data_IF_196217371213
#
_entry.id   IF_196217371213
#
_cell.length_a   1.000
_cell.length_b   1.000
_cell.length_c   1.000
_cell.angle_alpha   90.00
_cell.angle_beta   90.00
_cell.angle_gamma   90.00
#
_symmetry.space_group_name_H-M   'P 1'
#
loop_
_entity.id
_entity.type
_entity.pdbx_description
1 polymer ?
#
# COMPACT_ATOMS: atom_id res chain seq x y z
N UNK A 1 -4.45 -50.90 16.17
CA UNK A 1 -6.64 -50.05 15.62
C UNK A 1 -5.67 -49.14 14.45
N UNK A 2 -5.71 -49.34 13.56
CA UNK A 2 -5.44 -48.28 12.78
C UNK A 2 -6.15 -46.96 12.58
N UNK A 3 -5.38 -46.01 13.15
CA UNK A 3 -5.93 -44.73 12.71
C UNK A 3 -6.40 -44.38 11.23
N UNK A 4 -7.69 -44.12 11.40
CA UNK A 4 -8.39 -43.65 9.88
C UNK A 4 -7.93 -42.13 9.34
N UNK A 5 -7.15 -42.08 8.55
CA UNK A 5 -6.91 -40.64 8.08
C UNK A 5 -8.12 -39.89 7.99
N UNK A 6 -8.29 -38.70 8.74
CA UNK A 6 -9.44 -37.52 9.01
C UNK A 6 -9.55 -37.26 6.93
N UNK A 7 -10.38 -37.08 6.65
CA UNK A 7 -10.57 -36.16 5.49
C UNK A 7 -11.63 -34.68 5.40
N UNK A 8 -11.57 -34.13 4.94
CA UNK A 8 -12.97 -33.15 5.02
C UNK A 8 -14.52 -33.90 4.90
N UNK A 9 -14.34 -35.38 4.66
CA UNK A 9 -15.87 -35.64 4.81
C UNK A 9 -15.98 -35.90 6.06
N UNK A 10 -14.72 -36.42 7.10
CA UNK A 10 -14.72 -36.74 8.22
C UNK A 10 -15.62 -35.34 9.22
N UNK A 11 -15.24 -34.34 8.52
CA UNK A 11 -15.63 -33.08 9.46
C UNK A 11 -17.18 -32.92 8.96
N UNK A 12 -18.52 -33.12 9.11
CA UNK A 12 -19.64 -32.60 8.60
C UNK A 12 -19.87 -31.16 8.12
N UNK A 13 -19.20 -30.79 7.47
CA UNK A 13 -19.19 -29.39 6.54
C UNK A 13 -18.75 -29.28 5.17
N UNK A 14 -19.91 -29.11 4.54
CA UNK A 14 -19.38 -28.80 2.88
C UNK A 14 -18.36 -27.50 2.44
N UNK A 15 -17.50 -28.00 2.27
CA UNK A 15 -16.45 -26.97 1.38
C UNK A 15 -16.78 -26.05 0.91
N UNK A 16 -16.30 -24.70 1.22
CA UNK A 16 -16.31 -23.63 0.71
C UNK A 16 -15.04 -23.11 0.25
N UNK A 17 -14.81 -22.56 -1.22
CA UNK A 17 -13.21 -21.85 -1.31
C UNK A 17 -13.37 -20.73 -1.07
N UNK A 18 -12.21 -20.54 -0.72
CA UNK A 18 -11.92 -19.58 0.19
C UNK A 18 -12.00 -19.16 1.87
N UNK A 19 -12.82 -19.97 2.29
CA UNK A 19 -13.38 -20.23 3.70
C UNK A 19 -12.52 -21.62 4.33
N UNK A 20 -12.40 -20.55 5.65
CA UNK A 20 -11.28 -21.60 6.64
C UNK A 20 -12.38 -22.61 7.05
N UNK A 21 -12.15 -23.13 8.07
CA UNK A 21 -12.15 -24.36 8.70
C UNK A 21 -12.65 -23.83 10.37
N UNK A 22 -13.81 -23.15 10.91
CA UNK A 22 -13.87 -23.22 12.26
C UNK A 22 -14.84 -24.26 12.98
N UNK A 23 -14.92 -24.19 14.23
CA UNK A 23 -15.94 -24.20 15.35
C UNK A 23 -17.01 -23.45 14.85
N UNK A 24 -18.07 -24.53 15.32
CA UNK A 24 -19.79 -23.78 15.14
C UNK A 24 -19.85 -22.93 16.12
N UNK A 25 -20.78 -22.06 16.56
CA UNK A 25 -21.58 -21.33 17.45
C UNK A 25 -21.78 -21.83 18.51
N UNK A 26 -21.78 -23.60 18.87
CA UNK A 26 -22.20 -24.14 19.69
C UNK A 26 -20.75 -24.86 20.17
N UNK A 27 -19.79 -24.63 19.62
CA UNK A 27 -18.35 -25.40 19.60
C UNK A 27 -18.25 -26.87 19.60
N UNK A 28 -19.42 -27.56 19.40
CA UNK A 28 -19.69 -28.69 19.11
C UNK A 28 -19.47 -29.75 17.81
N UNK A 29 -19.58 -28.86 16.67
CA UNK A 29 -18.94 -29.24 15.13
C UNK A 29 -17.94 -28.01 14.30
N UNK A 30 -17.82 -28.26 13.48
CA UNK A 30 -17.03 -27.52 12.75
C UNK A 30 -18.20 -26.59 11.38
N UNK A 31 -17.61 -25.77 10.97
CA UNK A 31 -18.54 -25.02 10.08
C UNK A 31 -17.30 -24.19 9.02
N UNK A 32 -17.68 -23.24 8.16
CA UNK A 32 -16.88 -22.46 7.22
C UNK A 32 -16.65 -20.97 7.89
N UNK A 33 -16.09 -20.25 8.07
CA UNK A 33 -15.52 -19.18 8.43
C UNK A 33 -15.51 -18.01 7.22
N UNK A 34 -15.82 -17.14 7.10
CA UNK A 34 -15.63 -16.12 6.44
C UNK A 34 -14.08 -15.75 6.99
N UNK A 35 -12.92 -16.36 6.26
CA UNK A 35 -11.42 -15.78 6.84
C UNK A 35 -11.94 -14.36 7.38
N UNK A 36 -9.96 -13.82 7.68
CA UNK A 36 -9.88 -12.70 8.35
C UNK A 36 -10.85 -11.58 7.07
N UNK A 37 -11.33 -10.35 7.38
CA UNK A 37 -11.35 -9.26 6.41
C UNK A 37 -10.23 -8.65 5.60
N UNK A 38 -9.16 -8.78 6.16
CA UNK A 38 -7.69 -8.34 5.77
C UNK A 38 -6.87 -9.37 5.42
N UNK A 39 -6.49 -9.89 3.75
CA UNK A 39 -5.83 -10.99 3.27
C UNK A 39 -4.51 -10.47 2.74
N UNK A 40 -3.51 -11.31 3.25
CA UNK A 40 -2.08 -10.73 2.69
C UNK A 40 -2.05 -11.96 1.50
N UNK A 41 -2.03 -10.39 0.43
CA UNK A 41 -1.97 -11.44 -0.97
C UNK A 41 -0.30 -11.23 -1.65
N UNK A 42 0.39 -10.01 -0.85
CA UNK A 42 1.94 -10.23 -1.33
C UNK A 42 2.81 -9.36 -0.98
N UNK A 43 4.02 -9.90 -0.65
CA UNK A 43 5.06 -9.08 0.12
C UNK A 43 6.46 -8.94 -0.96
N UNK A 44 6.66 -7.87 -1.22
CA UNK A 44 7.79 -7.36 -1.94
C UNK A 44 8.59 -6.65 -0.78
N UNK A 45 10.11 -7.03 -0.74
CA UNK A 45 11.18 -6.47 -0.21
C UNK A 45 11.92 -5.74 -0.77
N UNK A 46 12.25 -4.59 -0.67
CA UNK A 46 13.50 -4.13 -1.51
C UNK A 46 14.81 -4.17 -1.13
N UNK A 47 15.55 -4.54 -2.21
CA UNK A 47 17.03 -5.07 -1.83
C UNK A 47 18.00 -4.12 -2.84
N UNK A 48 18.00 -2.71 -2.91
CA UNK A 48 18.44 -1.62 -3.47
C UNK A 48 17.47 -2.06 -4.82
N UNK A 49 16.62 -2.06 -4.95
CA UNK A 49 15.57 -2.07 -6.02
C UNK A 49 14.75 -0.56 -6.51
N UNK A 50 15.25 -0.84 -7.71
CA UNK A 50 14.33 1.05 -8.48
C UNK A 50 13.25 1.16 -8.12
N UNK A 51 12.59 -0.16 -8.59
CA UNK A 51 11.22 -0.16 -8.26
C UNK A 51 10.61 -1.06 -7.46
N UNK A 52 9.42 -1.30 -6.92
CA UNK A 52 8.63 -2.13 -6.50
C UNK A 52 7.19 -2.71 -7.11
N UNK A 53 6.91 -3.54 -8.20
CA UNK A 53 5.96 -3.23 -8.54
C UNK A 53 4.87 -4.60 -8.36
N UNK A 54 3.63 -4.11 -8.30
CA UNK A 54 2.48 -5.07 -7.77
C UNK A 54 1.80 -5.38 -9.78
N UNK A 55 1.70 -6.07 -10.28
CA UNK A 55 1.04 -6.38 -11.32
C UNK A 55 0.40 -7.70 -11.27
N UNK A 56 -1.20 -7.14 -11.74
CA UNK A 56 -2.52 -8.17 -11.37
C UNK A 56 -2.50 -9.51 -12.78
N UNK A 57 -2.38 -10.61 -11.63
CA UNK A 57 -1.88 -11.96 -12.35
C UNK A 57 -0.39 -12.35 -12.70
N UNK A 58 0.42 -11.40 -11.96
CA UNK A 58 1.92 -11.87 -11.88
C UNK A 58 2.69 -11.94 -10.40
N UNK A 59 3.22 -13.06 -10.30
CA UNK A 59 3.67 -13.78 -8.76
C UNK A 59 2.52 -13.77 -8.31
N UNK A 60 1.36 -14.32 -7.66
CA UNK A 60 0.56 -14.41 -7.19
C UNK A 60 -0.11 -13.12 -6.32
N UNK A 61 -0.45 -12.00 -7.50
CA UNK A 61 -0.89 -10.54 -6.93
C UNK A 61 -1.91 -10.23 -7.62
N UNK A 62 -2.93 -10.45 -6.92
CA UNK A 62 -4.59 -10.13 -7.44
C UNK A 62 -4.79 -8.49 -7.33
N UNK A 63 -5.33 -7.85 -8.24
CA UNK A 63 -5.46 -6.20 -8.22
C UNK A 63 -6.60 -6.16 -9.27
N UNK A 64 -8.08 -7.29 -8.79
CA UNK A 64 -9.29 -7.58 -9.55
C UNK A 64 -10.70 -7.12 -8.60
N UNK A 65 -11.26 -7.32 -9.26
CA UNK A 65 -12.70 -7.75 -8.54
C UNK A 65 -13.05 -8.55 -7.22
N UNK A 66 -11.83 -9.27 -7.13
CA UNK A 66 -12.17 -9.75 -5.84
C UNK A 66 -11.99 -8.98 -4.19
N UNK A 67 -11.86 -8.16 -4.46
CA UNK A 67 -11.40 -7.20 -3.31
C UNK A 67 -12.02 -5.91 -3.85
N UNK A 68 -12.91 -4.90 -3.21
CA UNK A 68 -13.51 -3.99 -3.26
C UNK A 68 -12.13 -2.58 -3.00
N UNK A 69 -11.60 -3.03 -2.08
CA UNK A 69 -10.12 -2.46 -1.30
C UNK A 69 -8.82 -3.11 -1.35
N UNK A 70 -7.83 -2.49 -1.57
CA UNK A 70 -6.34 -3.10 -1.60
C UNK A 70 -5.26 -2.11 -0.55
N UNK A 71 -5.24 -2.48 -0.07
CA UNK A 71 -4.32 -1.97 1.02
C UNK A 71 -2.78 -2.46 1.02
N UNK A 72 -1.97 -1.43 0.31
CA UNK A 72 -0.59 -1.24 0.67
C UNK A 72 0.06 -0.65 2.07
N UNK A 73 0.40 -2.03 2.56
CA UNK A 73 1.00 -1.55 3.89
C UNK A 73 2.77 -1.31 3.33
N UNK A 74 3.31 -0.14 4.21
CA UNK A 74 4.93 0.32 3.85
C UNK A 74 5.35 0.24 5.61
N UNK A 75 7.03 -0.72 5.52
CA UNK A 75 7.69 -1.19 6.61
C UNK A 75 8.93 -0.68 6.55
N UNK A 76 9.39 0.57 6.70
CA UNK A 76 10.51 1.01 7.15
C UNK A 76 11.30 1.25 5.55
N UNK A 77 10.95 1.98 4.92
CA UNK A 77 10.77 2.17 3.41
C UNK A 77 11.98 3.33 3.52
N UNK A 78 13.36 2.80 2.92
CA UNK A 78 14.54 3.87 3.23
C UNK A 78 14.99 3.54 1.77
N UNK A 79 15.92 5.43 1.47
CA UNK A 79 16.18 5.52 0.26
C UNK A 79 18.03 4.58 -0.10
N UNK A 80 18.05 4.70 -1.15
CA UNK A 80 19.80 4.51 -0.98
C UNK A 80 20.22 5.70 -1.11
N UNK A 81 19.63 7.11 -1.70
CA UNK A 81 20.32 8.35 -2.23
C UNK A 81 19.62 9.04 -1.61
N UNK A 82 19.59 10.11 -0.86
CA UNK A 82 18.92 11.38 -0.67
C UNK A 82 19.31 12.64 -2.05
N UNK A 83 17.45 13.20 -2.33
CA UNK A 83 17.89 14.34 -3.04
C UNK A 83 17.23 15.34 -2.26
N UNK A 84 18.26 16.61 -2.58
CA UNK A 84 18.23 17.73 -2.01
C UNK A 84 17.01 18.41 -1.84
N UNK A 85 16.07 17.68 -2.99
CA UNK A 85 14.90 18.26 -3.54
C UNK A 85 13.60 17.96 -2.49
N UNK A 86 13.36 19.45 -1.47
CA UNK A 86 12.31 19.04 -0.48
C UNK A 86 10.92 18.25 -0.79
N UNK A 87 10.56 18.04 -2.03
CA UNK A 87 9.78 17.53 -2.19
C UNK A 87 9.22 16.23 -2.93
N UNK A 88 10.46 15.07 -2.96
CA UNK A 88 10.88 13.96 -3.35
C UNK A 88 10.76 12.87 -2.52
N UNK A 89 10.17 12.26 -1.97
CA UNK A 89 10.40 10.83 -0.95
C UNK A 89 10.39 9.64 -1.68
N UNK A 90 9.30 8.96 -1.12
CA UNK A 90 8.39 7.82 -1.18
C UNK A 90 7.45 7.96 -2.76
N UNK A 91 7.53 7.43 -3.45
CA UNK A 91 6.42 7.39 -4.61
C UNK A 91 5.31 6.84 -4.91
N UNK A 92 4.60 6.93 -5.91
CA UNK A 92 3.77 5.76 -6.44
C UNK A 92 2.90 5.91 -7.39
N UNK A 93 2.83 5.02 -8.31
CA UNK A 93 2.03 5.22 -9.83
C UNK A 93 1.00 4.03 -10.14
N UNK A 94 0.35 3.85 -11.91
CA UNK A 94 -0.59 3.31 -11.57
C UNK A 94 -0.98 2.92 -13.07
N UNK A 95 -0.91 1.77 -13.76
CA UNK A 95 -1.21 1.13 -14.69
C UNK A 95 -2.12 0.58 -15.24
N UNK A 96 -2.67 0.87 -16.46
CA UNK A 96 -3.75 -0.20 -16.99
C UNK A 96 -3.36 -1.59 -18.11
N UNK A 97 -2.37 -1.58 -17.94
CA UNK A 97 -1.63 -2.73 -19.35
C UNK A 97 -0.28 -3.61 -18.86
N UNK A 98 0.22 -3.18 -17.13
CA UNK A 98 1.46 -3.49 -16.46
C UNK A 98 2.71 -3.25 -17.05
N UNK A 99 2.05 -1.97 -17.72
CA UNK A 99 4.14 -1.62 -18.26
C UNK A 99 4.26 -0.20 -18.21
N UNK A 100 3.03 0.40 -18.23
CA UNK A 100 3.04 1.73 -18.85
C UNK A 100 2.42 2.83 -17.76
N UNK A 101 3.70 3.30 -16.68
CA UNK A 101 2.69 3.76 -15.48
C UNK A 101 2.46 5.11 -15.95
N UNK A 102 2.14 5.88 -16.78
CA UNK A 102 1.00 6.89 -17.32
C UNK A 102 -0.06 7.72 -17.01
N UNK A 103 -0.84 6.94 -16.39
CA UNK A 103 -2.19 7.61 -15.78
C UNK A 103 -2.28 8.43 -15.14
N UNK A 104 -3.09 9.83 -15.50
CA UNK A 104 -3.01 10.96 -15.17
C UNK A 104 -3.41 10.57 -13.61
N UNK A 105 -3.10 11.73 -12.47
CA UNK A 105 -3.92 11.92 -11.45
C UNK A 105 -3.94 13.19 -10.89
N UNK A 106 -5.12 13.02 -10.10
CA UNK A 106 -5.49 14.76 -9.38
C UNK A 106 -5.02 13.97 -7.77
N UNK A 107 -4.48 14.91 -7.16
CA UNK A 107 -4.54 14.44 -5.79
C UNK A 107 -4.21 16.17 -4.70
N UNK A 108 -4.95 15.92 -3.39
CA UNK A 108 -4.41 16.78 -2.64
C UNK A 108 -3.39 16.48 -1.32
N UNK A 109 -2.38 17.07 -0.87
CA UNK A 109 -1.42 16.79 0.20
C UNK A 109 -1.83 17.54 1.13
N UNK A 110 -1.61 17.22 2.36
CA UNK A 110 -1.47 18.23 3.87
C UNK A 110 -0.27 16.83 4.75
N UNK A 111 0.56 17.92 5.61
CA UNK A 111 1.76 17.53 6.40
C UNK A 111 1.19 18.33 7.88
N UNK A 112 1.35 16.80 8.74
CA UNK A 112 1.79 17.46 10.35
C UNK A 112 2.86 17.41 10.50
N UNK A 113 3.73 18.18 11.00
CA UNK A 113 5.14 18.19 11.84
C UNK A 113 5.47 18.62 13.37
N UNK A 114 6.05 17.88 14.09
CA UNK A 114 6.63 18.33 15.05
C UNK A 114 7.88 18.17 15.27
N UNK A 115 8.70 18.91 15.98
CA UNK A 115 10.00 19.07 16.30
C UNK A 115 10.48 18.48 17.59
N UNK A 116 11.79 17.68 17.15
CA UNK A 116 11.87 16.65 18.42
C UNK A 116 12.23 17.79 19.85
N UNK A 117 12.88 18.71 20.11
CA UNK A 117 13.03 20.06 20.56
C UNK A 117 11.97 20.45 21.06
N UNK A 118 10.96 20.20 20.32
CA UNK A 118 9.60 21.17 20.65
C UNK A 118 9.65 22.62 20.15
N UNK A 119 10.55 22.66 19.64
CA UNK A 119 10.70 23.94 18.85
C UNK A 119 9.75 24.80 17.99
N UNK A 120 9.13 23.73 17.23
CA UNK A 120 8.22 24.33 15.86
C UNK A 120 7.23 22.94 15.89
N UNK A 121 6.17 22.84 15.97
CA UNK A 121 4.75 22.63 15.15
C UNK A 121 3.93 22.85 14.21
N UNK A 122 2.96 22.22 13.68
CA UNK A 122 2.18 22.83 13.27
C UNK A 122 1.50 21.73 11.84
N UNK A 123 0.42 22.03 11.12
CA UNK A 123 -0.45 21.67 9.92
C UNK A 123 -0.32 22.15 9.08
N UNK A 124 -0.15 21.90 7.49
CA UNK A 124 -0.31 22.72 6.23
C UNK A 124 -0.94 21.89 5.13
N UNK A 125 -1.86 22.89 3.76
CA UNK A 125 -1.42 21.89 2.70
C UNK A 125 0.05 22.34 2.10
N UNK A 126 0.09 20.89 1.41
CA UNK A 126 1.50 20.84 0.86
C UNK A 126 1.08 20.67 -0.75
N UNK A 127 1.60 22.17 -1.29
CA UNK A 127 1.88 22.21 -2.83
C UNK A 127 2.79 21.68 -3.54
N UNK A 128 3.60 21.02 -2.56
CA UNK A 128 4.71 20.20 -3.54
C UNK A 128 5.11 19.17 -3.47
N UNK A 129 3.91 18.44 -3.05
CA UNK A 129 3.15 16.67 -3.01
C UNK A 129 1.87 17.22 -3.70
N UNK A 130 0.95 17.79 -3.36
CA UNK A 130 -0.07 17.71 -5.01
C UNK A 130 -0.24 17.28 -6.27
N UNK A 131 -0.80 17.30 -7.11
CA UNK A 131 -1.23 17.04 -8.03
C UNK A 131 -2.40 17.27 -8.82
N UNK A 132 -2.36 18.15 -10.11
CA UNK A 132 -3.25 18.59 -10.96
C UNK A 132 -2.92 18.36 -12.39
N UNK A 133 -3.69 16.53 -12.82
CA UNK A 133 -3.76 16.08 -13.91
C UNK A 133 -2.35 15.84 -14.48
N UNK A 134 -1.66 15.01 -13.60
CA UNK A 134 0.12 14.58 -13.91
C UNK A 134 0.09 13.00 -14.16
N UNK A 135 0.73 12.55 -14.60
CA UNK A 135 0.91 11.04 -15.12
C UNK A 135 2.58 10.64 -14.91
N UNK A 136 3.02 11.80 -13.89
CA UNK A 136 4.13 11.49 -13.12
C UNK A 136 3.69 11.09 -11.98
N UNK A 137 4.81 9.98 -11.07
CA UNK A 137 4.24 9.35 -10.01
C UNK A 137 4.01 10.48 -8.88
N UNK A 138 3.14 9.84 -8.05
CA UNK A 138 2.57 11.22 -6.96
C UNK A 138 3.43 10.42 -5.23
N UNK A 139 3.81 11.67 -5.24
CA UNK A 139 4.31 11.62 -3.72
C UNK A 139 3.58 11.24 -2.43
N UNK A 140 3.97 10.13 -2.02
CA UNK A 140 3.25 10.02 -0.82
C UNK A 140 4.09 10.12 0.79
N UNK A 141 5.42 10.55 0.64
CA UNK A 141 6.17 11.03 1.58
C UNK A 141 6.45 12.55 1.30
N UNK A 142 7.23 13.12 1.66
CA UNK A 142 8.79 14.24 1.63
C UNK A 142 9.79 13.68 1.44
N UNK A 143 10.73 14.09 1.31
CA UNK A 143 12.16 13.61 1.49
C UNK A 143 13.06 12.66 2.43
N UNK A 144 13.34 11.72 2.22
CA UNK A 144 13.35 10.92 3.60
C UNK A 144 14.74 10.52 3.05
N UNK A 145 15.79 10.69 4.49
CA UNK A 145 17.25 10.79 4.60
C UNK A 145 17.95 9.35 4.19
N UNK A 146 19.26 9.68 4.33
CA UNK A 146 19.88 8.38 4.37
C UNK A 146 20.65 7.70 5.30
N UNK A 147 20.34 8.50 6.44
CA UNK A 147 20.81 7.97 7.77
C UNK A 147 20.05 6.78 7.95
N UNK A 148 20.98 5.77 8.72
CA UNK A 148 20.29 4.54 9.39
C UNK A 148 18.98 4.25 10.09
N UNK A 149 18.65 5.11 10.53
CA UNK A 149 17.66 5.56 10.98
C UNK A 149 16.43 5.93 10.58
N UNK A 150 16.81 6.68 9.98
CA UNK A 150 15.45 7.29 8.93
C UNK A 150 14.91 6.20 8.04
N UNK A 151 13.45 6.28 7.70
CA UNK A 151 12.61 5.74 7.39
C UNK A 151 11.17 5.98 7.27
N UNK A 152 10.11 5.82 6.15
CA UNK A 152 8.71 5.88 6.03
C UNK A 152 8.17 4.65 6.35
N UNK A 153 7.07 4.74 7.11
CA UNK A 153 6.11 3.57 7.10
C UNK A 153 5.00 4.25 6.96
N UNK A 154 4.07 3.47 6.70
CA UNK A 154 2.18 4.15 6.47
C UNK A 154 1.17 2.85 5.90
N UNK A 155 0.51 3.48 5.01
CA UNK A 155 -0.06 2.86 4.00
C UNK A 155 -0.88 3.76 2.83
N UNK A 156 -1.22 3.14 1.80
CA UNK A 156 -1.92 3.96 0.69
C UNK A 156 -3.43 2.56 0.50
N UNK A 157 -4.49 3.19 0.49
CA UNK A 157 -5.63 2.61 -0.01
C UNK A 157 -6.23 2.65 -1.43
N UNK A 158 -6.43 2.05 -2.21
CA UNK A 158 -6.80 1.85 -3.62
C UNK A 158 -8.06 1.31 -3.52
N UNK A 159 -9.13 2.07 -3.98
CA UNK A 159 -10.61 1.35 -3.99
C UNK A 159 -11.10 0.70 -5.18
N UNK A 160 -11.49 -0.31 -5.35
CA UNK A 160 -11.98 -0.22 -6.77
C UNK A 160 -11.69 -0.65 -7.72
N UNK A 161 -10.17 -1.03 -8.16
CA UNK A 161 -9.18 -0.59 -8.85
C UNK A 161 -10.03 -0.99 -10.39
N UNK A 162 -10.63 -2.14 -10.12
CA UNK A 162 -11.20 -3.15 -11.47
C UNK A 162 -12.15 -2.60 -11.90
N UNK A 163 -12.78 -1.32 -11.28
CA UNK A 163 -14.36 -1.31 -11.42
C UNK A 163 -14.05 -0.29 -13.20
N UNK A 164 -14.61 -0.50 -14.72
CA UNK A 164 -14.37 0.10 -15.37
C UNK A 164 -15.77 1.59 -15.66
N UNK A 165 -16.65 1.76 -14.86
CA UNK A 165 -16.64 2.49 -14.82
C UNK A 165 -17.11 3.96 -13.57
N UNK A 166 -16.12 3.88 -12.48
CA UNK A 166 -15.83 4.84 -12.06
C UNK A 166 -14.25 5.42 -11.95
N UNK A 167 -13.44 6.72 -11.67
CA UNK A 167 -12.01 6.75 -11.58
C UNK A 167 -11.53 5.83 -10.18
N UNK A 168 -10.64 5.84 -10.18
CA UNK A 168 -9.66 5.33 -9.03
C UNK A 168 -9.34 6.18 -7.98
N UNK A 169 -10.51 5.87 -6.89
CA UNK A 169 -9.72 6.86 -5.96
C UNK A 169 -8.57 6.00 -5.02
N UNK A 170 -7.71 6.95 -3.89
CA UNK A 170 -6.66 6.03 -2.78
C UNK A 170 -6.59 7.54 -2.28
N UNK A 171 -5.93 7.00 -0.94
CA UNK A 171 -5.43 7.53 0.32
C UNK A 171 -4.44 7.09 1.03
N UNK A 172 -3.63 7.73 0.94
CA UNK A 172 -2.37 7.36 1.95
C UNK A 172 -2.04 8.26 3.37
N UNK A 173 -1.93 7.68 3.94
CA UNK A 173 -1.22 8.18 5.32
C UNK A 173 0.72 7.45 5.85
N UNK A 174 0.92 8.38 5.56
CA UNK A 174 2.36 7.86 6.29
C UNK A 174 3.64 8.95 6.71
N UNK A 175 4.05 8.27 7.74
CA UNK A 175 4.82 8.60 9.11
C UNK A 175 6.38 8.88 8.36
N UNK A 176 7.34 9.52 8.87
CA UNK A 176 8.44 9.67 8.68
C UNK A 176 9.38 10.61 9.46
N UNK A 177 10.71 10.00 10.01
CA UNK A 177 11.37 10.55 10.12
C UNK A 177 11.91 11.94 9.46
N UNK A 178 12.46 12.83 9.85
CA UNK A 178 13.04 13.96 9.11
C UNK A 178 14.25 14.47 10.03
N UNK A 179 15.25 13.83 9.02
CA UNK A 179 16.68 14.47 10.03
C UNK A 179 17.79 15.21 8.76
N UNK A 180 16.74 17.32 8.82
CA UNK A 180 17.61 17.84 8.48
C UNK A 180 18.30 18.61 9.45
N UNK A 181 18.22 20.10 9.44
CA UNK A 181 19.15 20.87 10.74
C UNK A 181 18.12 20.78 12.16
N UNK A 182 17.03 19.85 11.93
CA UNK A 182 16.51 19.50 13.19
C UNK A 182 15.51 18.46 13.08
N UNK A 183 15.73 17.31 13.40
CA UNK A 183 14.49 16.26 13.42
C UNK A 183 13.25 16.33 13.65
N UNK A 184 12.53 16.24 12.53
CA UNK A 184 11.25 16.37 13.02
C UNK A 184 10.21 15.00 12.46
N UNK A 185 9.31 14.86 13.45
CA UNK A 185 8.37 13.55 13.53
C UNK A 185 7.62 14.27 12.21
N UNK A 186 7.45 13.93 10.54
CA UNK A 186 6.31 14.47 9.90
C UNK A 186 5.46 13.22 9.37
N UNK A 187 3.78 13.52 9.36
CA UNK A 187 2.52 12.63 8.82
C UNK A 187 2.18 13.33 7.75
N UNK A 188 2.43 12.59 6.46
CA UNK A 188 2.23 12.93 4.98
C UNK A 188 0.68 12.31 4.92
N UNK A 189 -0.27 13.46 4.59
CA UNK A 189 -1.62 12.60 3.82
C UNK A 189 -1.83 12.86 2.52
N UNK A 190 -2.19 12.01 1.40
CA UNK A 190 -2.32 12.65 0.68
C UNK A 190 -3.54 11.53 -0.22
N UNK A 191 -4.65 12.32 -0.69
CA UNK A 191 -5.80 11.62 -0.94
C UNK A 191 -5.52 12.32 -2.56
N UNK A 192 -6.62 11.21 -3.49
CA UNK A 192 -6.74 11.71 -4.81
C UNK A 192 -7.41 10.34 -5.47
N UNK A 193 -7.06 10.33 -7.17
CA UNK A 193 -7.56 9.46 -8.25
C UNK A 193 -7.02 9.52 -9.59
N UNK A 194 -7.34 8.31 -9.72
CA UNK A 194 -6.58 8.06 -11.05
C UNK A 194 -7.39 8.17 -12.22
N UNK A 195 -7.17 9.00 -12.94
CA UNK A 195 -8.07 9.92 -13.91
C UNK A 195 -8.15 8.76 -15.08
N UNK A 196 -9.28 7.57 -14.98
CA UNK A 196 -9.26 6.57 -15.90
C UNK A 196 -10.48 5.91 -15.41
N UNK A 197 -11.57 5.36 -16.23
CA UNK A 197 -12.58 4.34 -15.94
C UNK A 197 -12.10 3.02 -16.31
N UNK A 198 -10.31 2.76 -17.17
CA UNK A 198 -10.23 1.67 -17.37
C UNK A 198 -9.66 0.62 -16.43
N UNK A 199 -9.83 -0.21 -15.87
CA UNK A 199 -9.49 -1.39 -14.78
C UNK A 199 -7.63 -0.87 -14.72
N UNK A 200 -7.46 -0.72 -13.37
CA UNK A 200 -6.12 -0.85 -13.46
C UNK A 200 -5.39 -2.19 -12.96
N UNK A 201 -4.85 -2.61 -13.62
CA UNK A 201 -3.81 -3.90 -13.86
C UNK A 201 -2.59 -3.64 -12.86
N UNK A 202 -1.62 -2.70 -12.26
CA UNK A 202 -0.39 -2.93 -11.29
C UNK A 202 -0.36 -1.04 -10.88
N UNK A 203 0.54 -1.63 -9.96
CA UNK A 203 0.52 -0.47 -8.76
C UNK A 203 2.26 -0.59 -8.40
N UNK A 204 2.83 0.80 -9.08
CA UNK A 204 4.33 0.46 -9.13
C UNK A 204 4.59 1.80 -7.57
N UNK A 205 5.72 1.37 -6.80
CA UNK A 205 6.22 2.12 -5.77
C UNK A 205 7.81 2.64 -5.93
N UNK A 206 8.56 3.66 -5.90
CA UNK A 206 9.64 3.76 -6.02
C UNK A 206 9.88 5.25 -5.38
N UNK A 207 11.59 5.26 -5.46
CA UNK A 207 11.66 6.66 -4.68
C UNK A 207 11.52 7.54 -5.58
N UNK A 208 12.03 8.74 -5.54
CA UNK A 208 11.85 10.24 -6.04
C UNK A 208 13.09 10.22 -7.17
N UNK A 209 14.53 9.68 -6.31
CA UNK A 209 16.16 9.45 -6.99
C UNK A 209 16.69 8.53 -6.57
N UNK A 210 17.21 7.65 -7.27
CA UNK A 210 17.37 6.43 -6.66
C UNK A 210 16.73 5.20 -6.36
N UNK A 211 17.46 4.50 -5.59
CA UNK A 211 16.76 2.87 -5.45
C UNK A 211 16.22 2.93 -3.93
N UNK A 212 14.73 2.36 -3.97
CA UNK A 212 14.65 1.61 -2.65
C UNK A 212 15.80 0.92 -2.16
N UNK A 213 16.29 1.15 -0.81
CA UNK A 213 17.39 0.46 -0.74
C UNK A 213 16.86 -0.67 0.73
N UNK A 214 15.86 -0.22 1.30
CA UNK A 214 15.32 -1.58 2.25
C UNK A 214 14.12 -0.95 2.29
N UNK A 215 13.54 -1.53 3.25
CA UNK A 215 12.10 -1.94 2.94
C UNK A 215 11.08 -2.82 2.77
N UNK A 216 10.23 -2.83 3.33
CA UNK A 216 8.85 -4.06 2.79
C UNK A 216 7.56 -2.99 2.46
N UNK A 217 6.90 -3.69 1.33
CA UNK A 217 5.51 -3.65 0.82
C UNK A 217 4.72 -4.59 0.52
N UNK A 218 3.81 -4.65 1.52
CA UNK A 218 2.64 -5.81 1.47
C UNK A 218 1.52 -4.81 1.26
N UNK A 219 0.86 -6.19 0.57
CA UNK A 219 -0.53 -6.05 -0.39
C UNK A 219 -1.18 -6.65 0.52
N UNK A 220 -2.47 -6.27 1.25
CA UNK A 220 -3.62 -6.62 1.23
C UNK A 220 -4.77 -6.57 0.34
N UNK A 221 -5.82 -7.13 0.32
CA UNK A 221 -7.42 -7.20 -0.09
C UNK A 221 -7.73 -7.26 1.15
N UNK A 222 -9.31 -6.45 1.02
CA UNK A 222 -10.04 -5.95 2.02
C UNK A 222 -11.28 -6.78 1.91
N UNK A 223 -11.78 -8.01 2.14
CA UNK A 223 -13.26 -8.57 1.83
C UNK A 223 -14.22 -7.74 2.21
N UNK A 224 -15.18 -7.62 1.50
CA UNK A 224 -16.33 -7.21 2.42
C UNK A 224 -17.11 -8.31 3.01
N UNK A 225 -17.73 -8.06 4.36
CA UNK A 225 -18.32 -8.72 5.31
C UNK A 225 -19.14 -9.38 5.39
#
# INVERSE_FOLDING_TARGET
MAISKFNYNSFNVTPVASKALAFDADADGFTTSSGSSMILIKTLTASSSGTLSFVNGSSDVVLDDTYPLYRFVFLNIHPASHNANANGGFNFNVTTDGSNYNIAKTSTAFTAYHAEDGSASGVGYNVGNDAAQVTAAIPLSGQIYTDNDNSCSGFLDLYNPSSTTFVKHFMSSNARADYSVRPYQNQYHVAGYANTTSALTGVQFSMWSGNIDAGTVKLYGIADS
#
